data_IF_663734601100
#
_entry.id   IF_663734601100
#
_cell.length_a   1.000
_cell.length_b   1.000
_cell.length_c   1.000
_cell.angle_alpha   90.00
_cell.angle_beta   90.00
_cell.angle_gamma   90.00
#
_symmetry.space_group_name_H-M   'P 1'
#
loop_
_entity.id
_entity.type
_entity.pdbx_description
1 polymer ?
#
# COMPACT_ATOMS: atom_id res chain seq x y z
N UNK A 1 -1.03 -6.35 1.16
CA UNK A 1 -2.35 -6.99 1.62
C UNK A 1 -1.81 -7.69 2.81
N UNK A 2 -2.58 -7.45 3.90
CA UNK A 2 -2.35 -7.82 5.22
C UNK A 2 -3.77 -8.60 5.52
N UNK A 3 -3.26 -10.19 6.09
CA UNK A 3 -4.11 -11.04 6.07
C UNK A 3 -4.69 -11.48 7.80
N UNK A 4 -5.53 -10.79 8.05
CA UNK A 4 -5.62 -10.71 9.56
C UNK A 4 -5.88 -12.32 10.28
N UNK A 5 -6.38 -13.24 9.09
CA UNK A 5 -7.07 -14.64 9.55
C UNK A 5 -6.18 -15.24 9.98
N UNK A 6 -4.67 -15.20 9.07
CA UNK A 6 -3.03 -16.35 8.76
C UNK A 6 -1.80 -14.92 9.70
N UNK A 7 -2.27 -13.68 9.34
CA UNK A 7 -1.35 -12.84 9.57
C UNK A 7 -0.33 -12.45 8.51
N UNK A 8 -0.59 -13.57 7.37
CA UNK A 8 0.58 -13.51 5.79
C UNK A 8 -0.17 -11.77 5.54
N UNK A 9 1.30 -11.44 4.62
CA UNK A 9 0.98 -10.18 3.88
C UNK A 9 1.65 -10.62 2.52
N UNK A 10 0.79 -10.46 1.62
CA UNK A 10 0.63 -10.51 0.07
C UNK A 10 0.94 -9.15 -0.40
N UNK A 11 1.97 -9.45 -1.45
CA UNK A 11 2.18 -8.31 -2.81
C UNK A 11 1.55 -8.35 -3.38
N UNK A 12 0.74 -6.96 -3.70
CA UNK A 12 -0.40 -6.85 -5.30
C UNK A 12 0.83 -6.44 -6.28
N UNK A 13 1.81 -6.67 -6.48
CA UNK A 13 2.88 -6.28 -7.50
C UNK A 13 2.27 -5.95 -9.03
N UNK A 14 2.46 -5.58 -9.94
CA UNK A 14 1.65 -5.81 -11.29
C UNK A 14 2.72 -5.55 -12.23
N UNK A 15 2.83 -5.85 -13.31
CA UNK A 15 3.53 -5.65 -14.54
C UNK A 15 2.80 -4.41 -15.43
N UNK A 16 3.33 -3.19 -15.67
CA UNK A 16 3.29 -2.05 -16.09
C UNK A 16 4.38 -1.06 -16.62
N UNK A 17 4.44 -0.31 -17.48
CA UNK A 17 5.15 0.76 -17.64
C UNK A 17 4.44 1.94 -17.12
N UNK A 18 5.19 3.12 -16.81
CA UNK A 18 4.77 4.33 -16.12
C UNK A 18 3.58 4.66 -17.41
N UNK A 19 2.78 5.33 -16.14
CA UNK A 19 1.65 5.85 -17.16
C UNK A 19 2.19 7.07 -18.22
N UNK A 20 1.66 7.07 -19.25
CA UNK A 20 1.83 8.09 -20.43
C UNK A 20 3.33 7.68 -21.23
N UNK A 21 3.73 6.75 -21.14
CA UNK A 21 5.20 6.09 -21.81
C UNK A 21 4.81 5.86 -23.03
N UNK A 22 3.50 5.27 -23.21
CA UNK A 22 3.12 5.02 -24.60
C UNK A 22 1.70 5.02 -24.61
N UNK A 23 1.12 5.26 -26.07
CA UNK A 23 0.34 5.19 -26.54
C UNK A 23 -1.28 4.50 -26.07
N UNK A 24 -0.72 3.07 -26.32
CA UNK A 24 -1.31 1.98 -26.33
C UNK A 24 -0.55 1.29 -25.39
N UNK A 25 -0.53 1.33 -23.94
CA UNK A 25 0.15 0.48 -22.65
C UNK A 25 -0.79 -0.51 -22.53
N UNK A 26 -0.35 -1.40 -22.24
CA UNK A 26 -0.88 -2.74 -21.80
C UNK A 26 -0.40 -2.55 -20.32
N UNK A 27 -1.01 -2.81 -19.19
CA UNK A 27 -0.86 -2.78 -17.98
C UNK A 27 -1.94 -3.51 -17.01
N UNK A 28 -1.23 -4.61 -16.44
CA UNK A 28 -2.01 -6.13 -15.94
C UNK A 28 -2.75 -5.26 -14.38
N UNK A 29 -3.66 -6.16 -14.32
CA UNK A 29 -4.80 -6.03 -13.30
C UNK A 29 -4.28 -6.77 -12.27
N UNK A 30 -4.14 -6.72 -10.91
CA UNK A 30 -4.12 -8.47 -9.54
C UNK A 30 -5.76 -7.52 -9.10
N UNK A 31 -6.46 -8.18 -8.74
CA UNK A 31 -7.84 -8.25 -7.78
C UNK A 31 -7.71 -9.45 -6.91
N UNK A 32 -7.37 -8.91 -5.51
CA UNK A 32 -7.67 -9.36 -4.54
C UNK A 32 -8.89 -10.14 -4.20
N UNK A 33 -9.44 -11.20 -4.01
CA UNK A 33 -10.83 -11.67 -3.31
C UNK A 33 -11.04 -12.21 -2.08
N UNK A 34 -12.08 -12.42 -1.45
CA UNK A 34 -12.14 -12.87 0.26
C UNK A 34 -11.57 -11.81 1.38
N UNK A 35 -11.92 -10.42 0.89
CA UNK A 35 -11.37 -9.56 1.83
C UNK A 35 -11.97 -9.92 2.97
N UNK A 36 -11.43 -10.23 4.09
CA UNK A 36 -12.12 -10.28 5.30
C UNK A 36 -11.95 -9.29 6.33
N UNK A 37 -12.95 -9.23 7.66
CA UNK A 37 -12.92 -8.35 8.44
C UNK A 37 -11.38 -7.81 9.60
N UNK A 38 -10.91 -7.48 9.93
CA UNK A 38 -9.49 -6.85 9.82
C UNK A 38 -7.91 -6.67 8.75
N UNK A 39 -8.40 -7.52 7.64
CA UNK A 39 -7.84 -7.33 6.62
C UNK A 39 -7.74 -5.86 6.43
N UNK A 40 -5.96 -5.63 5.87
CA UNK A 40 -5.33 -4.68 5.24
C UNK A 40 -4.83 -4.25 4.50
N UNK A 41 -4.60 -3.55 3.59
CA UNK A 41 -4.32 -2.54 2.39
C UNK A 41 -3.08 -1.51 2.69
N UNK A 42 -1.91 -1.19 2.19
CA UNK A 42 -1.09 -0.63 2.32
C UNK A 42 -0.37 -0.14 0.75
N UNK A 43 -0.77 1.17 0.91
CA UNK A 43 -0.28 1.55 -0.29
C UNK A 43 0.99 2.82 -0.09
N UNK A 44 1.98 2.73 -0.91
CA UNK A 44 2.99 3.98 -0.95
C UNK A 44 3.77 4.29 -2.28
N UNK A 45 4.53 5.20 -1.67
CA UNK A 45 5.33 5.75 -3.15
C UNK A 45 7.12 4.91 -2.61
N UNK A 46 7.54 5.08 -3.44
CA UNK A 46 9.19 4.24 -3.85
C UNK A 46 10.23 4.99 -2.54
N UNK A 47 9.94 6.45 -2.24
CA UNK A 47 10.42 7.32 -1.44
C UNK A 47 10.84 6.05 -0.15
N UNK A 48 9.83 5.90 0.17
CA UNK A 48 10.08 4.39 1.82
C UNK A 48 10.87 3.52 1.33
N UNK A 49 11.04 2.54 0.35
CA UNK A 49 11.63 1.35 0.20
C UNK A 49 13.27 2.24 -0.19
N UNK A 50 13.21 3.13 -1.01
CA UNK A 50 14.25 3.56 -1.46
C UNK A 50 15.35 4.76 -0.35
N UNK A 51 14.85 4.42 0.68
CA UNK A 51 15.42 5.38 2.08
C UNK A 51 16.80 4.86 2.42
N UNK A 52 17.67 5.77 2.14
CA UNK A 52 19.15 4.99 2.76
C UNK A 52 19.60 5.32 3.82
N UNK A 53 20.14 4.48 4.80
CA UNK A 53 20.90 4.57 6.22
C UNK A 53 22.14 5.54 6.04
N UNK A 54 22.88 5.57 7.04
CA UNK A 54 24.19 6.06 7.15
C UNK A 54 24.94 5.35 6.05
N UNK A 55 24.99 4.04 5.90
CA UNK A 55 25.88 3.52 5.06
C UNK A 55 25.87 3.29 3.32
N UNK A 56 24.17 4.08 2.99
CA UNK A 56 23.57 3.81 1.77
C UNK A 56 23.12 2.66 1.57
N UNK A 57 22.43 1.88 2.74
CA UNK A 57 21.98 0.90 2.40
C UNK A 57 20.37 1.46 2.53
N UNK A 58 19.53 0.36 1.26
CA UNK A 58 18.46 0.81 1.30
C UNK A 58 17.14 0.55 2.08
N UNK A 59 16.29 0.69 2.75
CA UNK A 59 15.94 0.71 3.89
C UNK A 59 14.25 -1.06 3.38
N UNK A 60 14.26 -1.02 2.36
CA UNK A 60 13.48 -2.09 1.65
C UNK A 60 12.06 -2.60 2.12
N UNK A 61 12.01 -3.45 0.67
CA UNK A 61 10.40 -3.69 1.55
C UNK A 61 10.35 -5.10 2.59
N UNK A 62 11.50 -5.39 2.74
CA UNK A 62 11.51 -6.82 3.91
C UNK A 62 11.23 -6.11 5.07
N UNK A 63 11.75 -5.04 5.49
CA UNK A 63 11.57 -3.93 6.41
C UNK A 63 10.15 -3.45 6.82
N UNK A 64 9.96 -3.12 5.40
CA UNK A 64 8.48 -2.54 5.84
C UNK A 64 7.55 -3.57 5.90
N UNK A 65 7.42 -4.48 5.48
CA UNK A 65 6.35 -5.72 5.61
C UNK A 65 6.81 -6.62 7.29
N UNK A 66 7.64 -6.26 7.21
CA UNK A 66 7.66 -6.62 8.92
C UNK A 66 7.45 -5.71 9.95
N UNK A 67 8.06 -4.55 9.63
CA UNK A 67 7.37 -3.55 10.67
C UNK A 67 5.84 -2.97 10.56
N UNK A 68 4.82 -3.16 9.05
CA UNK A 68 3.46 -2.67 8.94
C UNK A 68 2.83 -4.27 9.82
N UNK A 69 3.05 -5.47 9.38
CA UNK A 69 2.92 -6.96 9.78
C UNK A 69 2.63 -6.67 11.48
N UNK A 70 3.70 -6.10 12.04
CA UNK A 70 4.17 -5.94 13.18
C UNK A 70 2.72 -4.85 14.03
N UNK A 71 2.79 -3.50 13.13
CA UNK A 71 2.07 -2.65 13.94
C UNK A 71 0.77 -3.03 13.72
N UNK A 72 0.25 -3.94 12.98
CA UNK A 72 -1.17 -4.29 13.08
C UNK A 72 -1.62 -5.44 13.86
N UNK A 73 -0.77 -6.10 14.54
CA UNK A 73 -0.93 -6.69 15.53
C UNK A 73 -1.62 -5.94 16.79
N UNK A 74 -1.70 -4.98 17.10
CA UNK A 74 -1.66 -3.90 18.16
C UNK A 74 -2.26 -2.43 18.13
N UNK A 75 -2.03 -2.02 16.76
CA UNK A 75 -2.80 -0.58 16.46
C UNK A 75 -3.24 -0.51 15.36
N UNK A 76 -3.97 0.73 14.91
CA UNK A 76 -4.67 1.09 13.94
C UNK A 76 -4.72 2.08 13.26
N UNK A 77 -5.06 2.52 12.42
CA UNK A 77 -5.40 3.89 11.78
C UNK A 77 -3.96 4.44 11.66
N UNK A 78 -3.98 5.34 12.19
CA UNK A 78 -3.23 6.32 11.91
C UNK A 78 -1.70 5.81 12.45
N UNK A 79 -1.99 5.38 13.74
CA UNK A 79 -0.87 4.85 15.02
C UNK A 79 -0.16 3.84 13.68
N UNK A 80 -0.68 3.51 12.92
CA UNK A 80 -0.25 2.17 11.89
C UNK A 80 1.22 3.54 10.97
N UNK A 81 0.98 4.18 10.14
CA UNK A 81 1.17 5.18 9.78
C UNK A 81 2.26 5.84 10.51
N UNK A 82 2.06 6.23 11.62
CA UNK A 82 3.27 7.01 12.78
C UNK A 82 4.50 5.82 12.83
N UNK A 83 3.74 4.55 13.32
CA UNK A 83 4.64 3.50 13.32
C UNK A 83 5.79 3.03 12.51
N UNK A 84 5.15 3.37 11.31
CA UNK A 84 6.20 3.28 9.83
C UNK A 84 6.93 4.55 9.41
N UNK A 85 6.27 5.61 9.70
CA UNK A 85 6.96 6.57 9.61
C UNK A 85 8.15 6.69 10.24
N UNK A 86 8.00 6.53 11.67
CA UNK A 86 9.25 6.92 13.02
C UNK A 86 10.29 5.66 12.26
N UNK A 87 9.62 4.55 12.12
CA UNK A 87 10.66 3.52 11.58
C UNK A 87 11.16 3.49 10.40
N UNK A 88 11.11 4.43 9.92
CA UNK A 88 11.74 4.57 8.33
C UNK A 88 12.81 5.90 8.96
N UNK A 89 11.87 6.97 9.82
CA UNK A 89 13.01 7.93 10.10
C UNK A 89 14.44 7.56 11.16
N UNK A 90 13.80 6.80 11.88
CA UNK A 90 14.88 5.97 12.90
C UNK A 90 16.11 5.38 11.99
N UNK A 91 15.75 4.51 10.58
CA UNK A 91 16.27 4.23 9.31
C UNK A 91 17.46 5.18 8.99
N UNK A 92 17.07 6.24 8.45
CA UNK A 92 17.37 7.12 7.74
C UNK A 92 18.47 7.95 8.25
N UNK A 93 18.77 7.70 9.65
CA UNK A 93 19.81 8.48 10.02
C UNK A 93 20.26 9.99 9.85
N UNK A 94 19.31 10.60 9.31
CA UNK A 94 19.97 11.88 8.53
C UNK A 94 18.24 13.03 8.99
N UNK A 95 18.56 14.10 8.80
CA UNK A 95 17.21 14.92 9.27
C UNK A 95 16.21 15.08 8.56
N UNK A 96 16.28 14.85 7.12
CA UNK A 96 15.28 14.94 6.60
C UNK A 96 15.59 13.72 5.60
N UNK A 97 14.26 13.23 4.64
CA UNK A 97 13.45 12.66 3.55
C UNK A 97 14.15 13.30 2.04
N UNK A 98 14.44 12.39 1.23
CA UNK A 98 14.80 13.15 0.25
C UNK A 98 14.16 13.42 -0.90
N UNK A 99 12.62 12.77 -0.89
CA UNK A 99 11.98 12.35 -1.46
C UNK A 99 10.23 12.90 -1.08
N UNK A 100 9.33 12.72 -1.60
CA UNK A 100 7.89 13.24 -0.92
C UNK A 100 7.25 11.23 -0.02
N UNK A 101 7.12 11.72 1.12
CA UNK A 101 6.45 10.41 1.78
C UNK A 101 5.37 10.33 1.74
N UNK A 102 4.72 9.19 1.05
CA UNK A 102 3.10 8.72 0.59
C UNK A 102 2.76 7.95 1.15
N UNK A 103 2.50 7.69 1.95
CA UNK A 103 1.10 6.38 2.42
C UNK A 103 -0.20 6.68 2.79
N UNK A 104 -0.83 5.40 2.08
CA UNK A 104 -2.66 5.33 2.86
C UNK A 104 -2.37 3.77 3.26
N UNK A 105 -2.94 3.96 4.12
CA UNK A 105 -3.83 2.69 4.85
C UNK A 105 -5.19 2.64 4.62
N UNK A 106 -5.57 1.35 4.10
CA UNK A 106 -7.18 0.81 3.95
C UNK A 106 -7.42 -0.38 4.81
N UNK A 107 -7.89 -0.39 5.79
CA UNK A 107 -8.34 -1.17 7.26
C UNK A 107 -9.86 -1.40 6.39
N UNK A 108 -10.24 -3.06 6.70
CA UNK A 108 -11.38 -3.52 5.91
C UNK A 108 -12.11 -3.74 7.63
N UNK A 109 -12.93 -3.02 8.00
CA UNK A 109 -13.67 -3.68 9.36
C UNK A 109 -14.93 -4.20 9.82
N UNK A 110 -16.04 -3.78 8.19
CA UNK A 110 -17.09 -5.23 7.99
C UNK A 110 -17.09 -5.65 6.89
N UNK A 111 -18.11 -6.42 6.79
CA UNK A 111 -17.86 -7.24 5.48
C UNK A 111 -19.20 -6.27 4.43
N UNK A 112 -18.17 -6.14 3.57
CA UNK A 112 -19.22 -5.26 2.69
C UNK A 112 -20.39 -6.68 1.87
N UNK A 113 -21.23 -6.28 1.97
CA UNK A 113 -22.37 -6.87 1.53
C UNK A 113 -22.24 -7.06 0.36
N UNK A 114 -21.81 -8.77 -0.40
CA UNK A 114 -21.91 -8.71 -1.54
C UNK A 114 -23.21 -8.96 -3.02
N UNK A 115 -23.96 -8.22 -1.91
CA UNK A 115 -25.39 -7.68 -2.63
C UNK A 115 -25.92 -6.21 -3.15
N UNK A 116 -25.06 -5.61 -3.61
CA UNK A 116 -25.57 -5.21 -4.29
C UNK A 116 -25.39 -5.44 -6.07
N UNK A 117 -26.04 -5.79 -6.82
CA UNK A 117 -25.24 -6.15 -8.27
C UNK A 117 -24.78 -4.61 -8.97
N UNK A 118 -23.76 -4.21 -8.46
CA UNK A 118 -23.03 -3.34 -9.62
C UNK A 118 -23.54 -3.08 -10.58
N UNK A 119 -24.68 -2.31 -11.13
CA UNK A 119 -25.26 -1.98 -12.48
C UNK A 119 -24.14 -2.24 -13.64
N UNK A 120 -24.26 -3.26 -14.64
CA UNK A 120 -23.85 -3.10 -15.88
C UNK A 120 -23.47 -1.68 -16.26
N UNK A 121 -21.97 -1.77 -15.78
CA UNK A 121 -21.39 -0.33 -16.39
C UNK A 121 -21.70 -0.04 -17.97
N UNK A 122 -22.47 1.14 -18.30
CA UNK A 122 -22.48 1.86 -19.13
C UNK A 122 -21.70 1.80 -20.08
N UNK A 123 -20.37 1.63 -19.81
CA UNK A 123 -19.42 1.74 -21.00
C UNK A 123 -18.52 3.13 -20.46
N UNK A 124 -19.20 4.43 -19.92
CA UNK A 124 -18.97 5.11 -19.93
C UNK A 124 -17.83 5.81 -18.73
N UNK A 125 -16.57 5.73 -18.52
CA UNK A 125 -15.62 5.90 -17.70
C UNK A 125 -16.09 7.23 -17.20
N UNK A 126 -16.57 7.25 -16.08
CA UNK A 126 -16.45 8.51 -15.51
C UNK A 126 -15.27 9.44 -15.33
N UNK A 127 -15.27 10.13 -16.54
CA UNK A 127 -14.20 11.29 -15.67
C UNK A 127 -14.31 12.29 -15.14
N UNK A 128 -13.58 12.65 -14.09
CA UNK A 128 -13.76 13.64 -13.05
C UNK A 128 -12.75 14.28 -13.61
N UNK A 129 -12.78 15.56 -14.12
CA UNK A 129 -12.04 16.60 -14.13
C UNK A 129 -11.72 17.26 -13.35
N UNK A 130 -10.42 18.02 -13.11
CA UNK A 130 -10.24 18.57 -11.62
C UNK A 130 -10.04 19.73 -12.58
#
# INVERSE_FOLDING_TARGET
>A
MFKRATGEIRELDTDGFFLGSFDDGCYEEKAETGIERGDALLLYTDCIIETENGAGEPYGKKRLIACFGHALLTMRGNDVIDAIEADVRAFNCRESLDDDFTVMLLEFWEEADAGEDLPEGDGSGGFVEF
#
